data_IF_480067492672
#
_entry.id   IF_480067492672
#
_cell.length_a   1.000
_cell.length_b   1.000
_cell.length_c   1.000
_cell.angle_alpha   90.00
_cell.angle_beta   90.00
_cell.angle_gamma   90.00
#
_symmetry.space_group_name_H-M   'P 1'
#
loop_
_entity.id
_entity.type
_entity.pdbx_description
1 polymer ?
#
# COMPACT_ATOMS: atom_id res chain seq x y z
N UNK A 1 -10.14 -0.48 4.61
CA UNK A 1 -9.67 1.11 3.79
C UNK A 1 -9.07 2.26 4.47
N UNK A 2 -10.00 2.80 5.96
CA UNK A 2 -9.37 4.01 6.24
C UNK A 2 -8.24 3.54 7.20
N UNK A 3 -8.06 2.96 7.30
CA UNK A 3 -6.33 2.82 8.19
C UNK A 3 -5.59 2.41 7.02
N UNK A 4 -5.70 1.56 6.19
CA UNK A 4 -4.73 1.69 5.01
C UNK A 4 -4.18 3.18 4.27
N UNK A 5 -5.07 4.14 4.46
CA UNK A 5 -4.76 5.48 3.99
C UNK A 5 -4.38 6.44 5.13
N UNK A 6 -4.32 6.13 6.71
CA UNK A 6 -3.37 6.15 7.52
C UNK A 6 -2.50 5.88 7.89
N UNK A 7 -2.18 4.80 7.31
CA UNK A 7 -0.86 3.85 8.08
C UNK A 7 0.47 4.70 6.45
N UNK A 8 -0.53 4.48 5.32
CA UNK A 8 0.23 4.86 4.21
C UNK A 8 0.62 6.24 4.42
N UNK A 9 -0.01 7.28 5.02
CA UNK A 9 0.20 8.54 4.93
C UNK A 9 1.46 8.91 6.29
N UNK A 10 1.27 8.38 6.98
CA UNK A 10 2.29 7.78 8.72
C UNK A 10 3.43 7.47 7.64
N UNK A 11 3.51 6.22 7.01
CA UNK A 11 4.86 6.00 6.30
C UNK A 11 5.60 7.33 5.28
N UNK A 12 4.09 7.93 4.29
CA UNK A 12 4.96 8.81 3.40
C UNK A 12 5.63 10.52 3.81
N UNK A 13 5.10 10.47 5.40
CA UNK A 13 5.26 11.43 6.38
C UNK A 13 6.79 11.52 6.56
N UNK A 14 7.23 10.18 7.51
CA UNK A 14 8.18 9.92 7.96
C UNK A 14 9.13 9.65 6.85
N UNK A 15 9.16 8.88 5.85
CA UNK A 15 9.76 9.12 4.60
C UNK A 15 10.74 10.62 4.23
N UNK A 16 9.34 11.43 4.27
CA UNK A 16 9.39 13.01 3.69
C UNK A 16 10.10 13.74 4.90
N UNK A 17 10.25 12.98 6.43
CA UNK A 17 11.00 14.01 7.40
C UNK A 17 12.65 13.39 7.15
N UNK A 18 12.87 12.36 6.57
CA UNK A 18 14.17 11.67 6.71
C UNK A 18 14.85 12.15 5.77
N UNK A 19 14.02 12.13 4.74
CA UNK A 19 14.75 12.93 3.01
C UNK A 19 15.01 14.10 3.43
N UNK A 20 13.93 15.13 4.27
CA UNK A 20 14.11 16.47 3.99
C UNK A 20 15.22 16.23 4.97
N UNK A 21 15.75 15.95 6.56
CA UNK A 21 16.80 15.72 7.24
C UNK A 21 18.06 15.68 6.42
N UNK A 22 18.32 14.55 5.68
CA UNK A 22 19.15 14.02 4.80
C UNK A 22 19.42 15.30 3.78
N UNK A 23 18.92 16.34 3.29
CA UNK A 23 18.81 17.04 2.53
C UNK A 23 19.57 18.20 3.06
N UNK A 24 19.49 18.67 4.49
CA UNK A 24 19.82 19.33 5.19
C UNK A 24 21.26 19.06 5.90
N UNK A 25 21.82 17.59 5.85
CA UNK A 25 23.28 17.48 6.23
C UNK A 25 23.90 17.01 4.80
N UNK A 26 23.54 17.28 3.52
CA UNK A 26 24.24 17.00 2.11
C UNK A 26 24.80 18.16 1.60
N UNK A 27 25.75 18.37 1.64
CA UNK A 27 26.54 19.28 0.87
C UNK A 27 25.60 20.69 -0.33
N UNK A 28 25.93 21.90 -0.19
CA UNK A 28 25.12 22.74 -0.79
C UNK A 28 25.43 22.19 -2.57
N UNK A 29 26.36 21.98 -3.29
CA UNK A 29 26.22 21.12 -4.67
C UNK A 29 25.81 20.62 -4.49
N UNK A 30 25.27 19.76 -3.87
CA UNK A 30 24.13 18.24 -4.19
C UNK A 30 22.93 18.25 -4.04
N UNK A 31 22.39 19.28 -3.18
CA UNK A 31 20.98 20.12 -2.70
C UNK A 31 20.07 19.19 -3.90
N UNK A 32 19.39 18.59 -4.28
CA UNK A 32 18.31 17.54 -4.89
C UNK A 32 17.45 18.68 -5.16
N UNK A 33 16.58 19.16 -5.62
CA UNK A 33 15.53 20.01 -6.18
C UNK A 33 14.67 19.54 -4.98
N UNK A 34 14.11 20.07 -4.48
CA UNK A 34 12.54 19.92 -3.28
C UNK A 34 11.51 19.56 -4.50
N UNK A 35 11.56 20.00 -5.59
CA UNK A 35 10.49 19.45 -6.46
C UNK A 35 10.92 17.81 -6.78
N UNK A 36 11.89 17.66 -6.82
CA UNK A 36 12.25 15.82 -6.73
C UNK A 36 12.01 15.34 -5.31
N UNK A 37 12.29 15.46 -4.32
CA UNK A 37 11.59 14.74 -3.07
C UNK A 37 10.22 14.84 -2.99
N UNK A 38 9.22 16.01 -3.49
CA UNK A 38 7.99 15.77 -3.27
C UNK A 38 7.15 14.64 -4.59
N UNK A 39 7.82 14.05 -5.33
CA UNK A 39 7.24 13.36 -6.30
C UNK A 39 7.95 12.22 -5.55
N UNK A 40 9.07 11.61 -5.07
CA UNK A 40 9.74 10.63 -4.54
C UNK A 40 8.80 10.37 -3.51
N UNK A 41 8.00 11.31 -2.54
CA UNK A 41 7.65 10.62 -1.52
C UNK A 41 6.08 10.42 -2.28
N UNK A 42 4.98 11.02 -2.82
CA UNK A 42 3.84 10.60 -3.94
C UNK A 42 3.81 9.52 -3.97
N UNK A 43 5.21 8.89 -5.39
CA UNK A 43 4.92 7.78 -5.19
C UNK A 43 5.90 7.01 -3.93
N UNK A 44 6.08 6.96 -3.36
CA UNK A 44 6.15 6.10 -1.84
C UNK A 44 4.74 6.16 -1.19
N UNK A 45 3.44 7.09 -1.36
CA UNK A 45 2.37 7.35 -0.94
C UNK A 45 1.63 5.83 -1.87
N UNK A 46 1.80 6.17 -2.73
CA UNK A 46 0.98 5.49 -4.37
C UNK A 46 1.68 3.86 -3.71
N UNK A 47 2.91 3.59 -3.74
CA UNK A 47 3.90 2.20 -3.56
C UNK A 47 3.01 1.81 -2.20
N UNK A 48 2.46 2.58 -1.01
CA UNK A 48 1.95 1.81 0.19
C UNK A 48 0.86 1.19 -0.43
N UNK A 49 -0.20 2.62 -0.83
CA UNK A 49 -1.45 1.90 -0.32
C UNK A 49 -1.47 0.98 -1.87
N UNK A 50 -0.77 0.80 -2.92
CA UNK A 50 -0.77 -0.36 -3.72
C UNK A 50 -0.45 -1.21 -3.16
N UNK A 51 0.94 -1.58 -2.17
CA UNK A 51 0.91 -2.64 -1.57
C UNK A 51 0.31 -3.35 -1.04
N UNK A 52 -0.69 -2.85 0.05
CA UNK A 52 -1.37 -3.06 1.30
C UNK A 52 -2.66 -3.82 0.55
N UNK A 53 -3.50 -3.14 -0.87
CA UNK A 53 -4.63 -3.14 -1.33
C UNK A 53 -4.23 -4.67 -2.25
N UNK A 54 -2.88 -4.84 -2.58
CA UNK A 54 -2.49 -6.58 -3.25
C UNK A 54 -1.84 -7.41 -2.21
N UNK A 55 -2.17 -6.86 -1.10
CA UNK A 55 -1.66 -7.45 -0.32
C UNK A 55 -2.72 -8.38 0.57
N UNK A 56 -3.86 -7.45 0.58
CA UNK A 56 -5.84 -7.91 0.47
C UNK A 56 -6.07 -8.62 -0.53
N UNK A 57 -5.24 -9.17 -1.59
CA UNK A 57 -6.30 -10.23 -2.53
C UNK A 57 -5.12 -11.17 -2.30
N UNK A 58 -4.39 -11.42 -1.95
CA UNK A 58 -3.16 -12.29 -1.55
C UNK A 58 -3.90 -13.23 0.01
N UNK A 59 -4.55 -12.28 0.74
CA UNK A 59 -4.95 -12.76 2.22
C UNK A 59 -6.18 -14.09 1.34
N UNK A 60 -5.84 -14.76 0.42
CA UNK A 60 -6.91 -15.83 0.35
C UNK A 60 -7.01 -16.96 1.06
N UNK A 61 -7.75 -16.63 2.14
CA UNK A 61 -8.73 -17.08 3.38
C UNK A 61 -10.17 -17.18 2.59
N UNK A 62 -10.23 -17.70 0.87
CA UNK A 62 -11.52 -18.06 0.66
C UNK A 62 -11.03 -19.33 -0.73
N UNK A 63 -9.62 -19.67 -0.81
CA UNK A 63 -9.54 -20.54 -1.52
C UNK A 63 -9.22 -21.81 -0.58
N UNK A 64 -9.34 -21.81 0.99
CA UNK A 64 -9.28 -22.80 2.01
C UNK A 64 -11.00 -22.61 2.46
N UNK A 65 -12.33 -22.34 1.48
CA UNK A 65 -13.31 -22.67 1.70
C UNK A 65 -14.26 -23.13 1.42
N UNK A 66 -14.58 -24.45 2.19
CA UNK A 66 -15.55 -25.46 1.82
C UNK A 66 -16.62 -24.98 1.40
N UNK A 67 -16.90 -24.39 0.25
CA UNK A 67 -17.80 -23.92 -0.91
C UNK A 67 -17.67 -24.69 -2.01
N UNK A 68 -18.06 -25.90 -1.83
CA UNK A 68 -18.69 -27.16 -2.76
C UNK A 68 -20.04 -25.94 -3.56
N UNK A 69 -19.69 -25.75 -5.14
CA UNK A 69 -20.98 -25.00 -5.26
C UNK A 69 -21.80 -26.04 -5.83
N UNK A 70 -22.75 -25.29 -4.66
CA UNK A 70 -24.56 -25.90 -4.26
C UNK A 70 -25.22 -26.07 -5.86
N UNK A 71 -24.25 -25.88 -6.79
CA UNK A 71 -25.10 -25.86 -7.85
C UNK A 71 -25.98 -27.50 -8.52
N UNK A 72 -25.53 -28.43 -7.75
CA UNK A 72 -26.28 -29.67 -7.95
C UNK A 72 -26.69 -30.45 -7.01
N UNK A 73 -26.96 -30.04 -5.15
CA UNK A 73 -27.04 -30.36 -3.95
C UNK A 73 -28.59 -30.14 -4.31
N UNK A 74 -29.80 -30.12 -5.30
CA UNK A 74 -30.89 -29.97 -5.03
C UNK A 74 -31.36 -31.50 -5.02
N UNK A 75 -32.14 -31.74 -3.75
CA UNK A 75 -32.71 -33.05 -4.14
C UNK A 75 -33.70 -33.20 -4.96
N UNK A 76 -34.40 -34.48 -5.87
CA UNK A 76 -35.23 -33.92 -6.51
C UNK A 76 -36.64 -34.10 -6.19
N UNK A 77 -37.37 -33.26 -6.26
CA UNK A 77 -38.84 -33.07 -5.95
C UNK A 77 -39.98 -33.98 -6.77
N UNK A 78 -39.64 -35.43 -6.17
CA UNK A 78 -41.01 -36.49 -7.15
C UNK A 78 -41.78 -35.68 -6.35
#
# INVERSE_FOLDING_TARGET
MKEVFIYSLAISVVFFLFKFLEMKFLPEDEKKPLKVLMKETLLVYFACVSGIMLYSQFDVKDITGDKTPMAFVDNPSF
#
